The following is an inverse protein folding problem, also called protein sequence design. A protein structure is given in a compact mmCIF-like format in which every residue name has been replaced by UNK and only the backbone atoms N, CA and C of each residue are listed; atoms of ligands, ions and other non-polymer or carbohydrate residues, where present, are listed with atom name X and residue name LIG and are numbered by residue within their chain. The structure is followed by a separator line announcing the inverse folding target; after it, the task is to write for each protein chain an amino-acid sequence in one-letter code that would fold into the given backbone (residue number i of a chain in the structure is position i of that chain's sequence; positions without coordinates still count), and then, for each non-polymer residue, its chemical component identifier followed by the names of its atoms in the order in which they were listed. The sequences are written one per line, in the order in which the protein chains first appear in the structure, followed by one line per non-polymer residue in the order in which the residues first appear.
data_IF_592008243497
#
_entry.id   IF_592008243497
#
_cell.length_a   1.000
_cell.length_b   1.000
_cell.length_c   1.000
_cell.angle_alpha   90.00
_cell.angle_beta   90.00
_cell.angle_gamma   90.00
#
_symmetry.space_group_name_H-M   'P 1'
#
loop_
_entity.id
_entity.type
_entity.pdbx_description
1 polymer ?
#
# COMPACT_ATOMS: atom_id res chain seq x y z
N UNK A 1 -7.97 16.91 1.73
CA UNK A 1 -7.63 15.74 0.56
C UNK A 1 -6.82 14.53 0.79
N UNK A 2 -7.43 13.48 0.15
CA UNK A 2 -6.78 12.24 0.22
C UNK A 2 -5.86 11.66 -0.58
N UNK A 3 -4.79 11.17 0.48
CA UNK A 3 -3.34 10.48 -0.84
C UNK A 3 -3.80 9.33 -0.20
N UNK A 4 -3.81 8.38 -1.77
CA UNK A 4 -3.90 6.96 -1.55
C UNK A 4 -2.16 6.77 -1.49
N UNK A 5 -1.83 5.88 -1.13
CA UNK A 5 -0.07 5.18 -1.09
C UNK A 5 -0.29 3.98 -1.83
N UNK A 6 0.61 3.78 -2.79
CA UNK A 6 1.23 2.32 -2.81
C UNK A 6 1.92 1.85 -2.36
N UNK A 7 2.28 0.21 -2.32
CA UNK A 7 3.41 -0.35 -1.74
C UNK A 7 4.33 0.40 -1.67
N UNK A 8 5.47 0.86 -2.79
CA UNK A 8 6.33 1.47 -2.73
C UNK A 8 6.70 2.84 -1.76
N UNK A 9 5.90 3.29 -2.36
CA UNK A 9 5.47 5.06 -1.36
C UNK A 9 5.83 4.89 -0.45
N UNK A 10 4.82 3.89 0.49
CA UNK A 10 4.30 3.31 2.19
C UNK A 10 6.07 2.92 1.98
N UNK A 11 6.56 2.01 2.19
CA UNK A 11 7.66 1.16 2.14
C UNK A 11 9.16 2.74 2.25
N UNK A 12 9.22 3.52 1.75
CA UNK A 12 10.21 4.29 1.10
C UNK A 12 9.36 5.45 2.38
N UNK A 13 8.28 5.88 2.84
CA UNK A 13 8.28 7.10 3.66
C UNK A 13 8.25 6.31 5.11
N UNK A 14 8.28 5.41 5.06
CA UNK A 14 8.27 4.89 6.75
C UNK A 14 9.79 4.31 6.70
N UNK A 15 10.80 4.34 6.18
CA UNK A 15 12.09 3.99 5.68
C UNK A 15 13.05 5.41 5.53
N UNK A 16 12.54 6.19 5.67
CA UNK A 16 12.92 7.74 5.21
C UNK A 16 13.93 7.34 3.86
N UNK A 17 13.21 6.80 2.64
CA UNK A 17 13.94 6.24 1.83
C UNK A 17 14.48 7.67 1.20
N UNK A 18 16.07 7.80 0.37
CA UNK A 18 16.42 9.17 -0.62
C UNK A 18 15.45 8.68 -1.76
N UNK A 19 14.64 7.13 -2.33
CA UNK A 19 14.08 7.31 -3.68
C UNK A 19 12.02 7.81 -3.21
N UNK A 20 12.42 8.15 -2.22
CA UNK A 20 10.72 9.42 -1.98
C UNK A 20 11.26 10.34 -2.39
N UNK A 21 11.04 10.95 -3.52
CA UNK A 21 10.85 12.14 -4.04
C UNK A 21 9.91 13.43 -2.64
N UNK A 22 11.37 14.22 -2.81
CA UNK A 22 10.66 15.85 -1.81
C UNK A 22 9.37 16.42 -2.12
N UNK A 23 9.11 16.36 -3.06
CA UNK A 23 7.67 16.45 -3.58
C UNK A 23 6.33 15.65 -2.67
N UNK A 24 6.80 14.74 -2.86
CA UNK A 24 5.98 13.28 -2.49
C UNK A 24 5.96 13.07 -1.05
N UNK A 25 7.12 13.39 -0.69
CA UNK A 25 7.76 13.70 1.25
C UNK A 25 6.96 14.83 1.89
N UNK A 26 6.79 15.66 0.81
CA UNK A 26 6.21 17.19 1.65
C UNK A 26 5.03 16.67 1.65
N UNK A 27 4.14 16.36 0.63
CA UNK A 27 2.79 15.82 0.54
C UNK A 27 2.38 14.75 1.47
N UNK A 28 3.03 14.03 1.53
CA UNK A 28 2.56 12.93 2.67
C UNK A 28 2.53 13.37 4.09
N UNK A 29 3.60 14.43 4.38
CA UNK A 29 3.41 14.90 5.60
C UNK A 29 3.16 16.24 5.79
N UNK A 30 1.93 16.65 4.68
CA UNK A 30 1.25 17.77 4.67
C UNK A 30 0.00 17.20 5.52
N UNK A 31 -1.19 18.25 5.79
CA UNK A 31 -2.70 17.85 6.67
C UNK A 31 -3.27 17.46 5.65
N UNK A 32 -3.37 15.88 5.01
CA UNK A 32 -3.92 15.32 4.32
C UNK A 32 -4.28 13.84 4.97
N UNK A 33 -5.38 13.54 4.65
CA UNK A 33 -5.92 12.10 4.78
C UNK A 33 -5.01 10.87 3.99
N UNK A 34 -4.33 10.38 4.92
CA UNK A 34 -3.16 8.97 3.95
C UNK A 34 -4.11 7.87 4.18
N UNK A 35 -4.61 7.21 2.59
CA UNK A 35 -4.69 6.15 2.60
C UNK A 35 -4.06 4.87 2.16
N UNK A 36 -4.25 3.65 2.92
CA UNK A 36 -3.48 2.45 2.26
C UNK A 36 -4.32 1.39 1.83
N UNK A 37 -4.11 0.89 1.14
CA UNK A 37 -4.94 -0.16 -0.12
C UNK A 37 -4.87 -1.70 0.88
N UNK A 38 -5.32 -2.06 1.43
CA UNK A 38 -6.04 -3.36 1.58
C UNK A 38 -4.85 -4.53 0.88
N UNK A 39 -5.23 -4.23 -0.20
CA UNK A 39 -3.78 -5.31 -1.65
C UNK A 39 -2.61 -4.41 -1.39
N UNK A 40 -2.13 -3.22 -1.29
CA UNK A 40 -0.85 -3.21 -0.81
C UNK A 40 0.04 -3.83 0.65
N UNK A 41 -1.14 -4.04 1.43
CA UNK A 41 -0.89 -4.96 2.54
C UNK A 41 -0.74 -6.02 2.42
N UNK A 42 -1.31 -6.71 1.26
CA UNK A 42 -1.53 -8.26 1.06
C UNK A 42 0.32 -8.29 0.27
N UNK A 43 0.33 -7.69 -0.71
CA UNK A 43 1.77 -7.49 -1.70
C UNK A 43 2.84 -7.80 -0.01
N UNK A 44 2.73 -6.61 0.60
CA UNK A 44 4.09 -6.14 1.35
C UNK A 44 3.92 -8.27 2.29
N UNK A 45 2.48 -8.43 2.82
CA UNK A 45 2.79 -10.38 3.23
C UNK A 45 3.10 -10.93 2.64
N UNK A 46 3.23 -10.99 1.49
CA UNK A 46 3.70 -12.08 -0.02
C UNK A 46 5.16 -11.90 0.33
N UNK A 47 5.76 -10.02 -0.20
CA UNK A 47 6.71 -10.16 0.21
C UNK A 47 7.84 -10.68 0.78
N UNK A 48 7.41 -10.13 2.33
CA UNK A 48 8.08 -10.64 3.50
C UNK A 48 8.07 -12.20 3.71
N UNK A 49 6.61 -12.95 3.37
CA UNK A 49 6.68 -14.53 3.14
C UNK A 49 7.84 -15.65 2.90
N UNK A 50 8.01 -14.58 1.49
CA UNK A 50 8.81 -15.64 0.23
C UNK A 50 10.87 -14.50 0.67
N UNK A 51 10.71 -14.26 1.76
CA UNK A 51 12.13 -13.49 1.72
C UNK A 51 12.24 -12.23 0.77
N UNK A 52 11.47 -11.70 -0.01
CA UNK A 52 11.96 -10.65 -0.45
C UNK A 52 12.07 -9.43 0.16
N UNK A 53 11.16 -9.06 1.04
CA UNK A 53 11.26 -8.03 2.00
C UNK A 53 11.82 -8.56 3.18
N UNK A 54 12.54 -7.60 3.99
CA UNK A 54 12.67 -7.46 5.13
C UNK A 54 12.32 -6.26 6.04
N UNK A 55 11.72 -7.07 7.06
CA UNK A 55 11.44 -5.79 7.91
C UNK A 55 11.71 -5.69 9.51
N UNK A 56 11.75 -5.13 10.14
CA UNK A 56 12.36 -4.87 11.67
C UNK A 56 11.94 -5.44 12.69
N UNK A 57 10.70 -6.07 12.44
CA UNK A 57 10.00 -6.50 13.56
C UNK A 57 8.82 -7.61 12.43
N UNK A 58 8.42 -8.68 13.62
CA UNK A 58 7.22 -9.37 12.48
C UNK A 58 6.45 -8.76 11.66
N UNK A 59 5.44 -8.88 10.50
CA UNK A 59 4.20 -8.21 10.26
C UNK A 59 3.15 -7.48 10.41
N UNK A 60 2.43 -8.57 11.72
CA UNK A 60 1.50 -8.45 12.62
C UNK A 60 2.21 -7.42 13.67
N UNK A 61 3.40 -6.77 13.82
CA UNK A 61 3.75 -5.89 14.81
C UNK A 61 4.47 -4.63 13.98
N UNK A 62 5.08 -4.78 12.83
CA UNK A 62 6.03 -3.89 12.64
C UNK A 62 4.49 -2.72 11.39
N UNK A 63 3.74 -3.55 10.30
CA UNK A 63 2.98 -3.03 9.67
C UNK A 63 1.27 -2.51 10.44
N UNK A 64 1.08 -2.96 11.39
CA UNK A 64 0.00 -2.50 12.32
C UNK A 64 0.34 -0.50 12.80
N UNK A 65 1.53 -0.94 13.41
CA UNK A 65 2.60 0.38 14.13
C UNK A 65 2.64 1.07 13.41
N UNK A 66 3.32 0.94 12.06
CA UNK A 66 3.31 2.03 11.04
C UNK A 66 1.97 2.61 10.59
N UNK A 67 1.43 1.93 10.29
CA UNK A 67 -0.42 2.73 10.12
C UNK A 67 -0.47 3.53 11.13
N UNK A 68 -0.50 2.89 12.50
CA UNK A 68 -0.81 3.77 13.36
C UNK A 68 -0.15 5.26 13.32
N UNK A 69 1.05 5.00 13.72
CA UNK A 69 2.11 5.92 13.73
C UNK A 69 2.39 7.24 12.94
N UNK A 70 1.76 6.90 11.42
CA UNK A 70 1.22 7.83 10.58
C UNK A 70 0.29 8.23 10.37
N UNK A 71 -0.89 7.68 11.21
CA UNK A 71 -2.40 8.06 10.84
C UNK A 71 -3.16 7.25 9.22
N UNK A 72 -2.78 6.62 9.16
CA UNK A 72 -2.93 5.94 8.14
C UNK A 72 -4.30 5.35 7.98
N UNK A 73 -5.49 5.50 7.30
CA UNK A 73 -6.95 4.64 6.79
C UNK A 73 -6.33 3.82 6.32
N UNK A 74 -6.84 2.51 6.47
CA UNK A 74 -6.76 1.19 5.66
C UNK A 74 -7.96 1.10 4.54
N UNK A 75 -8.13 1.46 3.08
CA UNK A 75 -8.96 1.17 2.02
C UNK A 75 -9.31 0.05 1.56
N UNK A 76 -10.31 -1.01 2.35
CA UNK A 76 -10.82 -1.90 1.84
C UNK A 76 -11.17 -2.06 1.11
N UNK A 77 -10.92 -3.23 0.10
CA UNK A 77 -11.49 -3.72 -1.15
C UNK A 77 -12.71 -5.02 -1.18
N UNK A 78 -13.92 -4.32 -1.56
CA UNK A 78 -15.01 -5.09 -1.46
C UNK A 78 -15.03 -5.99 -2.96
N UNK A 79 -16.08 -6.99 -2.62
CA UNK A 79 -16.50 -7.28 -4.03
C UNK A 79 -17.02 -6.34 -4.98
N UNK A 80 -18.35 -5.77 -4.29
CA UNK A 80 -18.23 -4.46 -5.20
C UNK A 80 -17.61 -3.89 -6.29
N UNK A 81 -16.32 -3.62 -5.66
CA UNK A 81 -15.41 -2.68 -6.42
C UNK A 81 -14.62 -3.32 -7.41
N UNK A 82 -15.33 -4.59 -7.82
CA UNK A 82 -14.10 -5.59 -8.24
C UNK A 82 -15.26 -5.59 -9.81
N UNK A 83 -16.72 -5.10 -9.61
CA UNK A 83 -17.57 -5.00 -11.00
C UNK A 83 -16.77 -4.09 -12.06
N UNK A 84 -15.96 -3.07 -11.66
CA UNK A 84 -15.50 -2.03 -12.82
C UNK A 84 -14.55 -2.92 -13.70
N UNK A 85 -13.62 -3.55 -12.72
CA UNK A 85 -12.89 -4.57 -13.75
C UNK A 85 -13.31 -5.48 -15.16
N UNK A 86 -14.35 -6.21 -14.48
CA UNK A 86 -15.03 -6.61 -15.63
C UNK A 86 -15.54 -5.57 -16.64
N UNK A 87 -15.76 -4.44 -16.57
CA UNK A 87 -16.73 -3.92 -17.62
C UNK A 87 -15.51 -2.90 -18.84
N UNK A 88 -13.68 -3.04 -18.11
CA UNK A 88 -12.72 -2.62 -18.61
C UNK A 88 -12.88 -3.95 -20.11
N UNK A 89 -13.21 -4.02 -21.12
CA UNK A 89 -12.77 -4.79 -22.10
C UNK A 89 -11.24 -5.34 -22.74
N UNK A 90 -10.96 -6.32 -22.15
CA UNK A 90 -9.51 -6.93 -21.81
C UNK A 90 -9.04 -7.89 -21.40
N UNK A 91 -9.29 -8.45 -22.59
CA UNK A 91 -8.37 -9.71 -22.16
C UNK A 91 -9.08 -11.33 -21.50
N UNK A 92 -9.99 -12.20 -22.87
CA UNK A 92 -10.03 -13.28 -22.46
C UNK A 92 -9.27 -13.81 -21.60
N UNK A 93 -9.00 -14.68 -20.55
CA UNK A 93 -8.22 -15.50 -20.15
C UNK A 93 -8.71 -16.85 -20.46
N UNK A 94 -7.83 -16.99 -21.40
CA UNK A 94 -7.66 -18.46 -22.34
C UNK A 94 -6.94 -19.69 -21.17
N UNK A 95 -7.78 -20.42 -19.76
CA UNK A 95 -7.53 -21.13 -19.30
C UNK A 95 -7.03 -22.68 -20.48
N UNK A 96 -6.02 -22.47 -20.48
CA UNK A 96 -5.07 -24.15 -20.43
C UNK A 96 -5.02 -24.82 -19.72
#
# INVERSE_FOLDING_TARGET
MKLLLDTHTFLWFINNSPQLSIDAKNLIESDVDLLLSIASLWEIAIKVSIGKLTIPNTYDQFIPQQVQLNDMEILSISMAHLTVVTLTDGHKWVKT
#
